data_IF_420288106925
#
_entry.id   IF_420288106925
#
_cell.length_a   1.000
_cell.length_b   1.000
_cell.length_c   1.000
_cell.angle_alpha   90.00
_cell.angle_beta   90.00
_cell.angle_gamma   90.00
#
_symmetry.space_group_name_H-M   'P 1'
#
loop_
_entity.id
_entity.type
_entity.pdbx_description
1 polymer ?
#
# COMPACT_ATOMS: atom_id res chain seq x y z
N UNK A 1 -12.41 -3.34 -11.88
CA UNK A 1 -13.17 -3.65 -10.78
C UNK A 1 -12.55 -4.50 -9.37
N UNK A 2 -12.59 -3.54 -8.35
CA UNK A 2 -11.42 -3.80 -7.02
C UNK A 2 -12.45 -5.46 -6.74
N UNK A 3 -11.77 -6.02 -6.28
CA UNK A 3 -12.19 -7.12 -5.41
C UNK A 3 -12.43 -7.18 -4.40
N UNK A 4 -13.47 -8.07 -3.94
CA UNK A 4 -13.82 -7.84 -1.96
C UNK A 4 -12.73 -7.90 -1.45
N UNK A 5 -11.82 -8.33 -1.64
CA UNK A 5 -10.20 -8.17 -0.48
C UNK A 5 -9.81 -6.64 -0.75
N UNK A 6 -9.87 -6.40 -2.27
CA UNK A 6 -9.16 -5.13 -2.34
C UNK A 6 -9.85 -3.91 -1.74
N UNK A 7 -11.08 -4.43 -1.93
CA UNK A 7 -12.09 -3.21 -1.67
C UNK A 7 -11.96 -3.23 -0.02
N UNK A 8 -12.38 -4.38 0.97
CA UNK A 8 -11.95 -4.12 2.89
C UNK A 8 -10.40 -3.44 2.71
N UNK A 9 -9.59 -3.97 2.22
CA UNK A 9 -8.00 -3.63 2.34
C UNK A 9 -7.98 -2.03 2.33
N UNK A 10 -8.50 -1.53 1.36
CA UNK A 10 -8.23 -0.23 0.87
C UNK A 10 -9.25 0.35 1.79
N UNK A 11 -10.57 0.49 2.60
CA UNK A 11 -11.44 0.77 3.17
C UNK A 11 -10.73 1.12 4.65
N UNK A 12 -9.82 0.02 4.88
CA UNK A 12 -9.48 -0.26 6.27
C UNK A 12 -7.98 0.95 6.23
N UNK A 13 -7.60 1.06 4.76
CA UNK A 13 -6.42 1.72 4.61
C UNK A 13 -7.14 3.64 4.64
N UNK A 14 -7.92 4.07 4.15
CA UNK A 14 -8.68 5.15 4.42
C UNK A 14 -8.75 5.32 5.62
N UNK A 15 -9.46 4.29 6.60
CA UNK A 15 -9.74 4.76 7.81
C UNK A 15 -8.41 4.29 8.64
N UNK A 16 -7.47 4.13 8.74
CA UNK A 16 -6.44 4.48 9.20
C UNK A 16 -5.57 5.66 8.99
N UNK A 17 -5.87 6.09 7.82
CA UNK A 17 -4.81 6.93 6.88
C UNK A 17 -5.55 8.11 7.39
N UNK A 18 -6.78 8.53 7.86
CA UNK A 18 -8.02 9.59 8.45
C UNK A 18 -7.41 9.86 10.19
N UNK A 19 -7.22 8.68 11.04
CA UNK A 19 -6.91 8.67 12.05
C UNK A 19 -5.52 9.13 12.16
N UNK A 20 -4.49 8.53 11.41
CA UNK A 20 -3.11 9.37 11.63
C UNK A 20 -3.29 10.87 10.97
N UNK A 21 -3.61 11.42 9.65
CA UNK A 21 -3.59 12.53 9.41
C UNK A 21 -4.87 13.27 10.65
N UNK A 22 -5.16 12.86 11.83
CA UNK A 22 -6.00 13.80 12.60
C UNK A 22 -5.24 14.11 13.79
N UNK A 23 -4.10 12.56 14.35
CA UNK A 23 -3.17 12.90 14.87
C UNK A 23 -1.94 12.82 14.54
N UNK A 24 -1.12 13.16 14.03
CA UNK A 24 0.36 12.90 13.75
C UNK A 24 0.33 13.84 12.04
N UNK A 25 -0.55 13.97 11.23
CA UNK A 25 -0.47 14.75 10.13
C UNK A 25 0.46 13.90 9.42
N UNK A 26 0.97 12.71 9.44
CA UNK A 26 1.35 11.68 8.56
C UNK A 26 0.61 11.40 7.46
N UNK A 27 0.86 11.26 6.26
CA UNK A 27 0.18 10.23 5.60
C UNK A 27 0.67 9.18 5.00
N UNK A 28 2.03 8.60 6.14
CA UNK A 28 2.45 6.94 5.93
C UNK A 28 2.45 6.46 6.78
N UNK A 29 2.09 5.06 6.75
CA UNK A 29 1.49 4.50 7.57
C UNK A 29 1.69 3.05 7.83
N UNK A 30 2.10 2.06 8.77
CA UNK A 30 2.18 0.61 9.15
C UNK A 30 1.55 0.34 9.27
N UNK A 31 0.90 -1.05 8.96
CA UNK A 31 -0.54 -2.05 9.76
C UNK A 31 0.31 -3.79 10.00
N UNK A 32 0.58 -3.15 11.21
CA UNK A 32 0.74 -4.42 12.12
C UNK A 32 0.20 -5.80 12.39
N UNK A 33 0.67 -6.88 11.94
CA UNK A 33 -0.27 -8.06 11.85
C UNK A 33 -1.17 -7.84 13.16
N UNK A 34 -0.22 -7.77 14.53
CA UNK A 34 -1.63 -7.80 15.52
C UNK A 34 -2.74 -6.86 15.02
N UNK A 35 -2.62 -5.83 14.97
CA UNK A 35 -3.41 -4.60 14.46
C UNK A 35 -4.38 -5.18 13.68
N UNK A 36 -3.89 -5.87 12.21
CA UNK A 36 -4.45 -6.25 11.03
C UNK A 36 -5.84 -7.31 11.63
N UNK A 37 -5.16 -8.33 12.41
CA UNK A 37 -6.11 -9.33 12.57
C UNK A 37 -6.75 -9.05 13.73
N UNK A 38 -6.41 -8.31 14.94
CA UNK A 38 -7.18 -8.15 16.27
C UNK A 38 -8.49 -6.64 16.37
N UNK A 39 -7.34 -5.46 15.23
CA UNK A 39 -8.72 -4.13 15.52
C UNK A 39 -9.34 -4.09 14.19
N UNK A 40 -8.83 -5.01 12.74
CA UNK A 40 -9.28 -4.61 11.57
C UNK A 40 -9.75 -5.64 11.06
N UNK A 41 -9.74 -6.44 11.92
CA UNK A 41 -10.23 -7.93 11.18
C UNK A 41 -9.80 -8.17 9.82
N UNK A 42 -8.52 -7.70 9.23
CA UNK A 42 -8.27 -8.09 8.13
C UNK A 42 -6.94 -8.99 8.05
N UNK A 43 -7.41 -10.52 7.43
CA UNK A 43 -7.00 -11.25 6.98
C UNK A 43 -5.96 -11.46 6.28
N UNK A 44 -4.42 -12.30 6.41
CA UNK A 44 -3.38 -12.11 5.45
C UNK A 44 -3.98 -12.21 4.49
N UNK A 45 -5.09 -12.94 3.84
CA UNK A 45 -5.25 -13.24 2.10
C UNK A 45 -5.63 -11.47 1.46
N UNK A 46 -6.57 -10.95 2.75
CA UNK A 46 -7.45 -9.65 2.04
C UNK A 46 -6.05 -8.79 2.50
N UNK A 47 -4.45 -8.90 3.12
CA UNK A 47 -4.03 -7.67 3.48
C UNK A 47 -2.49 -8.18 1.92
N UNK A 48 -2.96 -9.51 1.43
CA UNK A 48 -1.74 -9.46 0.12
C UNK A 48 -2.26 -8.38 -1.26
N UNK A 49 -3.55 -7.58 -1.16
CA UNK A 49 -4.56 -7.06 -2.14
C UNK A 49 -3.90 -5.62 -1.53
N UNK A 50 -2.69 -5.22 -0.70
CA UNK A 50 -2.13 -4.29 -0.65
C UNK A 50 -1.29 -4.11 -1.79
N UNK A 51 -0.74 -4.77 -2.37
CA UNK A 51 0.07 -4.82 -3.64
C UNK A 51 -0.69 -4.62 -5.29
N UNK A 52 -1.64 -5.23 -5.08
CA UNK A 52 -2.98 -5.20 -6.12
C UNK A 52 -3.07 -3.60 -6.44
N UNK A 53 -3.43 -3.09 -5.18
CA UNK A 53 -3.77 -1.71 -4.93
C UNK A 53 -2.61 -0.71 -5.07
N UNK A 54 -1.18 -1.31 -5.40
CA UNK A 54 -0.61 -0.08 -5.59
C UNK A 54 -0.28 -0.19 -7.11
N UNK A 55 -0.48 -1.77 -7.65
CA UNK A 55 -0.84 -1.54 -8.84
C UNK A 55 -1.32 -0.93 -9.48
N UNK A 56 -3.05 -0.10 -9.15
CA UNK A 56 -4.06 0.38 -9.65
C UNK A 56 -3.65 1.44 -9.30
N UNK A 57 -2.42 2.23 -8.62
CA UNK A 57 -1.96 3.70 -7.79
C UNK A 57 -2.99 4.11 -7.07
N UNK A 58 -3.75 3.46 -6.60
CA UNK A 58 -4.36 4.09 -5.39
C UNK A 58 -3.67 4.20 -4.04
N UNK A 59 -2.67 3.40 -3.58
CA UNK A 59 -1.97 3.72 -2.42
C UNK A 59 -0.36 3.43 -2.95
N UNK A 60 0.73 3.97 -2.54
CA UNK A 60 2.15 3.52 -2.57
C UNK A 60 2.42 2.77 -1.39
N UNK A 61 3.36 1.43 -2.06
CA UNK A 61 3.80 0.81 -0.90
C UNK A 61 5.58 0.63 -1.18
N UNK A 62 6.06 1.00 0.08
CA UNK A 62 7.71 1.14 -0.30
C UNK A 62 7.99 -0.04 0.95
N UNK A 63 8.87 -0.79 0.42
CA UNK A 63 9.72 -1.47 1.60
C UNK A 63 10.91 -1.21 1.39
N UNK A 64 11.28 -1.13 3.12
CA UNK A 64 12.04 -0.19 3.82
C UNK A 64 13.38 -1.67 3.78
N UNK A 65 12.98 -2.88 3.37
CA UNK A 65 13.81 -4.03 3.25
C UNK A 65 14.30 -4.50 1.60
N UNK A 66 15.96 -4.04 1.71
CA UNK A 66 15.86 -4.29 0.20
C UNK A 66 16.08 -5.44 -0.54
N UNK A 67 15.69 -6.50 0.04
CA UNK A 67 16.67 -8.34 -0.03
C UNK A 67 14.77 -8.57 0.32
N UNK A 68 13.83 -7.91 0.57
CA UNK A 68 12.76 -8.40 0.72
C UNK A 68 12.05 -8.40 -1.13
N UNK A 69 11.60 -9.55 -1.03
CA UNK A 69 10.48 -9.62 -2.51
C UNK A 69 9.31 -10.02 -2.19
N UNK A 70 8.05 -9.06 -2.31
CA UNK A 70 6.57 -9.33 -1.64
C UNK A 70 6.16 -10.23 -0.73
N UNK A 71 7.04 -9.39 0.40
CA UNK A 71 6.84 -10.01 1.94
C UNK A 71 8.18 -10.49 2.41
N UNK A 72 8.34 -11.80 1.09
CA UNK A 72 9.53 -12.76 1.90
C UNK A 72 11.02 -12.20 1.85
N UNK A 73 11.40 -12.82 2.83
CA UNK A 73 12.58 -12.27 3.43
C UNK A 73 13.55 -13.72 2.91
N UNK A 74 14.68 -13.50 2.07
CA UNK A 74 15.23 -14.97 2.30
C UNK A 74 16.18 -15.52 3.84
N UNK A 75 15.79 -16.42 3.58
CA UNK A 75 16.41 -17.14 4.83
C UNK A 75 17.99 -17.11 5.71
N UNK A 76 18.15 -16.66 6.52
CA UNK A 76 19.10 -15.88 6.79
C UNK A 76 19.80 -14.74 6.64
N UNK A 77 18.48 -13.73 6.61
CA UNK A 77 18.75 -12.11 6.22
C UNK A 77 18.28 -11.50 7.76
N UNK A 78 17.60 -12.13 8.26
CA UNK A 78 16.74 -11.35 9.23
C UNK A 78 18.17 -11.75 10.47
N UNK A 79 18.45 -10.36 11.53
CA UNK A 79 19.57 -11.27 12.43
C UNK A 79 18.94 -11.71 13.41
N UNK A 80 17.88 -12.34 13.35
CA UNK A 80 16.93 -12.94 14.55
C UNK A 80 16.14 -11.33 14.66
N UNK A 81 15.94 -10.10 14.05
CA UNK A 81 14.76 -9.61 14.39
C UNK A 81 13.71 -9.59 13.32
N UNK A 82 12.45 -9.52 13.81
CA UNK A 82 11.38 -9.88 12.72
C UNK A 82 11.48 -8.84 11.05
N UNK A 83 11.14 -8.75 9.90
CA UNK A 83 10.65 -8.22 9.35
C UNK A 83 10.65 -6.45 9.56
N UNK A 84 11.10 -5.81 8.92
CA UNK A 84 10.72 -4.20 9.14
C UNK A 84 9.69 -4.63 8.33
N UNK A 85 8.00 -3.77 8.84
CA UNK A 85 6.98 -4.30 7.56
C UNK A 85 6.83 -3.01 6.64
N UNK A 86 6.32 -2.98 5.69
CA UNK A 86 5.96 -2.32 4.37
C UNK A 86 5.73 -0.61 5.02
N UNK A 87 6.11 0.61 4.69
CA UNK A 87 5.23 1.75 4.76
C UNK A 87 4.43 1.59 3.61
N UNK A 88 3.06 2.12 3.90
CA UNK A 88 2.09 2.30 2.81
C UNK A 88 1.95 4.01 2.83
N UNK A 89 1.63 4.52 2.03
CA UNK A 89 1.60 6.20 1.45
C UNK A 89 -0.13 6.20 0.90
N UNK A 90 -0.88 7.10 0.80
CA UNK A 90 -2.26 7.14 0.24
C UNK A 90 -2.29 8.63 -0.21
N UNK A 91 -1.61 9.08 -1.16
CA UNK A 91 -1.29 10.11 -2.04
C UNK A 91 -2.50 10.48 -2.56
N UNK A 92 -3.74 9.71 -2.87
CA UNK A 92 -4.91 9.63 -3.64
C UNK A 92 -5.82 11.17 -2.81
N UNK A 93 -5.61 10.67 -1.65
CA UNK A 93 -6.19 11.89 -0.32
C UNK A 93 -6.02 13.37 -0.14
N UNK A 94 -3.87 13.31 -1.03
CA UNK A 94 -3.69 15.19 -1.33
C UNK A 94 -3.33 15.47 0.52
N UNK A 95 -3.62 14.52 1.23
CA UNK A 95 -3.47 15.05 2.95
C UNK A 95 -4.57 15.13 3.55
N UNK A 96 -5.89 15.26 2.81
CA UNK A 96 -6.99 15.16 3.66
C UNK A 96 -7.80 14.22 3.98
N UNK A 97 -8.98 14.13 4.49
CA UNK A 97 -9.81 13.39 5.02
C UNK A 97 -10.27 12.36 3.57
N UNK A 98 -10.26 10.81 4.21
CA UNK A 98 -10.97 9.84 2.99
C UNK A 98 -12.22 10.76 2.73
N UNK A 99 -13.06 10.88 3.33
CA UNK A 99 -14.65 11.46 3.06
C UNK A 99 -14.44 12.85 2.29
N UNK A 100 -13.62 13.48 2.65
CA UNK A 100 -13.25 15.17 1.97
C UNK A 100 -12.37 15.60 0.53
N UNK A 101 -11.71 14.80 0.63
CA UNK A 101 -10.46 14.68 -0.44
C UNK A 101 -11.72 14.22 -1.98
N UNK A 102 -11.50 15.21 -2.91
CA UNK A 102 -11.54 15.05 -4.12
C UNK A 102 -10.95 14.21 -4.51
N UNK A 103 -11.38 12.65 -4.74
CA UNK A 103 -10.60 11.74 -5.31
C UNK A 103 -10.69 11.77 -6.89
N UNK A 104 -8.95 11.77 -6.96
CA UNK A 104 -8.49 12.39 -8.40
C UNK A 104 -8.79 11.37 -9.44
N UNK A 105 -9.95 11.38 -10.22
CA UNK A 105 -10.59 10.30 -11.09
C UNK A 105 -10.16 10.11 -12.23
N UNK A 106 -8.84 11.47 -12.74
CA UNK A 106 -7.89 11.06 -13.81
C UNK A 106 -7.46 9.96 -13.65
N UNK A 107 -6.83 9.29 -12.53
CA UNK A 107 -6.43 8.39 -12.22
C UNK A 107 -6.57 7.08 -12.38
N UNK A 108 -8.18 7.04 -12.96
CA UNK A 108 -8.93 5.80 -13.16
C UNK A 108 -9.14 6.03 -15.00
N UNK A 109 -8.88 7.31 -15.07
CA UNK A 109 -8.44 7.48 -17.05
C UNK A 109 -7.76 6.36 -17.41
N UNK A 110 -6.63 5.88 -17.15
CA UNK A 110 -6.07 4.77 -17.53
C UNK A 110 -6.53 3.68 -17.28
N UNK A 111 -6.55 3.39 -18.34
CA UNK A 111 -6.64 1.34 -18.04
C UNK A 111 -6.06 0.90 -16.89
N UNK A 112 -6.05 0.17 -16.44
CA UNK A 112 -4.95 -0.74 -15.59
C UNK A 112 -3.61 -1.55 -16.09
N UNK A 113 -4.26 -1.78 -17.77
CA UNK A 113 -3.20 -2.53 -17.81
C UNK A 113 -1.98 -1.33 -19.60
N UNK A 114 -2.79 -0.32 -19.19
CA UNK A 114 -1.85 0.75 -19.97
C UNK A 114 -1.16 1.62 -19.10
N UNK A 115 -1.36 1.33 -17.63
CA UNK A 115 -0.77 2.16 -16.53
C UNK A 115 0.43 0.79 -16.15
N UNK A 116 0.53 -0.42 -15.97
CA UNK A 116 1.01 -1.43 -16.16
C UNK A 116 1.87 -1.32 -17.36
N UNK A 117 1.69 -1.16 -18.18
CA UNK A 117 2.56 -1.41 -19.53
C UNK A 117 3.45 0.23 -19.52
N UNK A 118 2.96 1.28 -19.00
CA UNK A 118 3.91 2.66 -18.72
C UNK A 118 4.84 1.99 -17.52
N UNK A 119 4.60 1.73 -16.88
CA UNK A 119 5.66 1.64 -15.34
C UNK A 119 6.24 0.32 -15.88
N UNK A 120 6.18 -0.95 -16.85
CA UNK A 120 7.35 -1.64 -17.29
C UNK A 120 7.86 -0.94 -17.97
N UNK A 121 7.35 -0.21 -19.46
CA UNK A 121 8.09 0.85 -19.94
C UNK A 121 9.20 1.70 -19.09
N UNK A 122 8.99 2.22 -18.35
CA UNK A 122 9.95 2.96 -17.27
C UNK A 122 11.04 1.97 -16.79
N UNK A 123 11.83 1.03 -17.38
CA UNK A 123 12.70 0.23 -17.11
C UNK A 123 13.86 1.27 -16.44
N UNK A 124 13.51 0.94 -14.89
CA UNK A 124 15.02 1.75 -14.43
C UNK A 124 16.40 2.03 -15.27
N UNK A 125 16.91 2.69 -14.95
CA UNK A 125 17.84 2.63 -15.63
C UNK A 125 19.01 1.48 -14.75
N UNK A 126 19.43 0.84 -15.89
CA UNK A 126 20.29 -0.43 -15.25
C UNK A 126 21.56 0.42 -14.73
N UNK A 127 21.48 0.31 -13.25
CA UNK A 127 23.50 0.97 -12.59
C UNK A 127 23.56 0.19 -13.16
N UNK A 128 25.22 0.59 -13.69
CA UNK A 128 26.13 -0.28 -14.05
C UNK A 128 27.30 -0.07 -13.14
#
# INVERSE_FOLDING_TARGET
MLTPNELVTFLVLCHVADLRLLHDRSTSMFLAEQFRYSLLGLTDEAYVSLHELAEFGLIEVTDPMPNRKRGRIQLGETDGKPPEPYNISVPMFSGQLSTDALFDLSMFDTPAIDRVISNLAFQAPRLR
#
